data_IF_286177351883
#
_entry.id   IF_286177351883
#
_cell.length_a   1.000
_cell.length_b   1.000
_cell.length_c   1.000
_cell.angle_alpha   90.00
_cell.angle_beta   90.00
_cell.angle_gamma   90.00
#
_symmetry.space_group_name_H-M   'P 1'
#
loop_
_entity.id
_entity.type
_entity.pdbx_description
1 polymer ?
#
# COMPACT_ATOMS: atom_id res chain seq x y z
N UNK A 1 -16.64 8.35 9.29
CA UNK A 1 -16.46 7.59 7.97
C UNK A 1 -15.21 7.70 7.17
N UNK A 2 -14.52 7.09 7.50
CA UNK A 2 -12.65 7.05 6.52
C UNK A 2 -12.58 5.95 5.83
N UNK A 3 -11.94 6.58 4.79
CA UNK A 3 -11.33 5.84 3.26
C UNK A 3 -9.67 5.72 3.86
N UNK A 4 -9.59 4.21 3.77
CA UNK A 4 -8.10 3.98 4.14
C UNK A 4 -7.40 3.41 3.18
N UNK A 5 -6.02 3.48 2.84
CA UNK A 5 -5.22 3.10 1.59
C UNK A 5 -4.32 2.36 2.86
N UNK A 6 -4.26 1.07 2.52
CA UNK A 6 -3.33 -0.10 3.25
C UNK A 6 -1.99 -0.56 2.08
N UNK A 7 -1.27 0.25 2.38
CA UNK A 7 0.29 -0.10 1.38
C UNK A 7 0.81 -1.20 1.80
N UNK A 8 1.41 -2.04 0.98
CA UNK A 8 2.98 -2.73 1.04
C UNK A 8 3.87 -2.04 0.68
N UNK A 9 4.98 -2.23 0.54
CA UNK A 9 6.33 -1.89 0.22
C UNK A 9 6.88 -2.52 -0.85
N UNK A 10 7.44 -3.89 -0.20
CA UNK A 10 8.13 -4.68 -1.55
C UNK A 10 7.22 -5.36 -2.91
N UNK A 11 7.90 -5.07 -3.92
CA UNK A 11 6.53 -5.60 -4.86
C UNK A 11 6.16 -4.51 -5.21
N UNK A 12 6.00 -3.23 -4.49
CA UNK A 12 4.73 -2.53 -4.69
C UNK A 12 4.94 -0.92 -4.76
N UNK A 13 5.40 -0.49 -4.26
CA UNK A 13 6.42 0.80 -3.91
C UNK A 13 7.86 0.55 -4.37
N UNK A 14 8.57 -0.76 -3.55
CA UNK A 14 9.87 -1.19 -3.77
C UNK A 14 9.81 -2.20 -5.07
N UNK A 15 10.22 -2.32 -6.16
CA UNK A 15 9.88 -3.90 -7.32
C UNK A 15 10.88 -4.43 -7.22
N UNK A 16 11.11 -5.57 -6.85
CA UNK A 16 11.79 -6.52 -6.99
C UNK A 16 12.72 -6.73 -8.68
N UNK A 17 13.68 -6.22 -8.19
CA UNK A 17 14.58 -6.41 -9.43
C UNK A 17 14.39 -5.97 -10.68
N UNK A 18 14.57 -4.08 -10.33
CA UNK A 18 14.50 -3.48 -11.62
C UNK A 18 15.02 -3.28 -12.79
N UNK A 19 14.30 -3.48 -13.76
CA UNK A 19 15.39 -3.07 -14.96
C UNK A 19 14.85 -2.40 -15.72
N UNK A 20 15.61 -1.59 -16.54
CA UNK A 20 15.12 -0.57 -17.10
C UNK A 20 14.58 0.46 -16.91
N UNK A 21 13.62 1.09 -18.11
CA UNK A 21 12.93 2.41 -17.82
C UNK A 21 11.31 1.54 -16.88
N UNK A 22 10.86 2.34 -15.59
CA UNK A 22 10.05 1.87 -14.76
C UNK A 22 9.16 2.59 -15.66
N UNK A 23 7.34 1.53 -15.40
CA UNK A 23 5.95 1.48 -15.93
C UNK A 23 5.77 3.57 -15.75
N UNK A 24 6.51 4.06 -15.10
CA UNK A 24 6.21 5.59 -15.11
C UNK A 24 6.73 6.68 -16.68
N UNK A 25 8.38 5.50 -17.22
CA UNK A 25 8.61 5.88 -18.46
C UNK A 25 10.05 6.38 -17.99
N UNK A 26 10.06 6.87 -16.81
CA UNK A 26 11.24 7.55 -16.41
C UNK A 26 12.04 6.52 -15.81
N UNK A 27 13.63 6.56 -15.17
CA UNK A 27 14.61 5.83 -15.23
C UNK A 27 14.04 5.32 -13.61
N UNK A 28 14.69 4.81 -13.05
CA UNK A 28 14.60 3.97 -11.30
C UNK A 28 15.57 5.19 -10.71
N UNK A 29 15.27 5.79 -9.77
CA UNK A 29 15.91 6.07 -8.54
C UNK A 29 16.36 5.19 -7.75
N UNK A 30 17.55 5.27 -6.96
CA UNK A 30 17.77 4.25 -5.92
C UNK A 30 18.33 5.37 -4.64
N UNK A 31 17.54 4.78 -3.39
CA UNK A 31 17.96 5.17 -1.88
C UNK A 31 18.52 4.77 -1.38
N UNK A 32 18.80 4.56 -0.12
CA UNK A 32 19.39 3.88 1.12
C UNK A 32 18.49 4.68 1.86
N UNK A 33 17.31 3.23 2.52
CA UNK A 33 16.65 3.65 3.41
C UNK A 33 17.19 2.15 4.64
N UNK A 34 18.31 3.12 5.15
CA UNK A 34 19.14 2.47 6.51
C UNK A 34 19.81 1.26 5.73
N UNK A 35 19.41 0.32 5.66
CA UNK A 35 19.98 -0.92 5.63
C UNK A 35 20.06 -1.61 4.33
N UNK A 36 18.71 -1.04 3.39
CA UNK A 36 18.35 -1.67 2.03
C UNK A 36 18.33 -0.78 0.96
N UNK A 37 19.13 -1.26 0.06
CA UNK A 37 18.97 -0.13 -1.13
C UNK A 37 17.36 -0.26 -1.73
N UNK A 38 16.69 0.84 -1.91
CA UNK A 38 15.77 0.97 -2.72
C UNK A 38 15.32 1.62 -4.03
N UNK A 39 14.65 0.48 -4.94
CA UNK A 39 14.77 1.35 -6.25
C UNK A 39 13.43 2.02 -6.02
N UNK A 40 13.15 3.07 -6.50
CA UNK A 40 11.54 3.51 -6.89
C UNK A 40 11.39 4.29 -8.17
N UNK A 41 10.45 4.94 -8.71
CA UNK A 41 9.61 5.42 -9.60
C UNK A 41 9.70 6.72 -8.62
N UNK A 42 10.01 8.15 -8.66
CA UNK A 42 9.72 8.72 -8.65
C UNK A 42 7.99 9.87 -8.22
N UNK A 43 7.83 9.58 -9.68
CA UNK A 43 6.38 9.74 -10.13
C UNK A 43 5.57 8.86 -9.32
N UNK A 44 5.37 7.67 -8.93
CA UNK A 44 4.75 6.89 -7.79
C UNK A 44 4.68 7.48 -6.40
N UNK A 45 5.88 8.26 -5.98
CA UNK A 45 6.04 8.45 -4.87
C UNK A 45 5.33 10.00 -4.82
N UNK A 46 5.63 11.08 -5.63
CA UNK A 46 4.61 12.01 -5.99
C UNK A 46 3.07 11.99 -5.93
N UNK A 47 2.44 10.88 -6.80
CA UNK A 47 1.36 10.71 -6.48
C UNK A 47 0.97 9.44 -5.63
N UNK A 48 1.64 9.12 -5.09
CA UNK A 48 1.37 9.06 -3.21
C UNK A 48 1.19 9.78 -2.16
N UNK A 49 2.08 10.42 -2.29
CA UNK A 49 2.00 11.61 -1.38
C UNK A 49 0.65 12.44 -1.69
N UNK A 50 0.49 12.73 -3.02
CA UNK A 50 -1.11 13.05 -4.05
C UNK A 50 -2.03 12.43 -3.30
N UNK A 51 -2.34 11.30 -2.88
CA UNK A 51 -3.24 10.47 -2.59
C UNK A 51 -3.51 10.70 -0.94
N UNK A 52 -2.47 10.64 -0.05
CA UNK A 52 -2.16 10.83 1.20
C UNK A 52 -2.65 12.33 1.71
N UNK A 53 -2.77 13.22 0.92
CA UNK A 53 -3.47 14.43 0.59
C UNK A 53 -4.41 15.02 0.91
N UNK A 54 -5.67 13.59 0.11
CA UNK A 54 -6.87 13.62 0.10
C UNK A 54 -7.74 14.13 1.23
N UNK A 55 -8.39 15.16 1.58
CA UNK A 55 -9.37 15.28 2.51
C UNK A 55 -10.10 13.84 2.84
N UNK A 56 -9.82 13.28 4.38
CA UNK A 56 -10.70 11.88 4.95
C UNK A 56 -10.12 10.81 4.01
N UNK A 57 -9.04 11.11 3.62
CA UNK A 57 -8.05 9.90 3.18
C UNK A 57 -7.18 9.24 4.00
N UNK A 58 -7.31 7.73 5.05
CA UNK A 58 -5.79 7.55 6.07
C UNK A 58 -5.39 6.78 5.04
N UNK A 59 -4.34 7.10 5.98
CA UNK A 59 -3.02 6.16 4.80
C UNK A 59 -2.22 4.69 6.31
N UNK A 60 -2.50 4.28 5.78
CA UNK A 60 -1.71 2.91 7.13
C UNK A 60 -0.84 1.98 6.07
N UNK A 61 0.53 1.91 6.64
CA UNK A 61 1.39 0.63 6.39
C UNK A 61 1.00 -0.80 6.82
N UNK A 62 0.87 -1.50 5.74
CA UNK A 62 0.55 -2.96 6.11
C UNK A 62 1.65 -3.37 5.29
N UNK A 63 2.66 -4.39 6.00
CA UNK A 63 3.83 -4.20 5.57
C UNK A 63 5.05 -4.94 6.33
N UNK A 64 5.69 -5.66 6.04
CA UNK A 64 6.66 -6.53 6.73
C UNK A 64 8.33 -5.53 7.37
N UNK A 65 8.07 -4.24 6.45
CA UNK A 65 8.73 -3.33 7.08
C UNK A 65 8.33 -2.94 8.35
N UNK A 66 7.05 -2.59 8.96
CA UNK A 66 6.71 -2.53 9.80
C UNK A 66 7.09 -0.83 10.15
N UNK A 67 7.30 -0.89 11.34
CA UNK A 67 8.23 0.75 11.71
C UNK A 67 9.37 0.99 11.29
N UNK A 68 9.70 0.28 10.50
CA UNK A 68 11.24 0.44 9.12
C UNK A 68 10.47 1.81 8.08
N UNK A 69 9.60 1.33 7.56
CA UNK A 69 8.90 2.03 5.98
C UNK A 69 8.96 3.71 6.94
N UNK A 70 8.12 3.98 7.98
CA UNK A 70 8.02 5.42 8.20
C UNK A 70 9.63 5.89 8.43
N UNK A 71 10.07 5.23 9.09
CA UNK A 71 11.33 5.81 9.63
C UNK A 71 12.34 5.83 8.71
N UNK A 72 12.61 5.16 7.71
CA UNK A 72 14.37 5.00 7.32
C UNK A 72 13.29 4.81 5.48
N UNK A 73 12.40 4.10 5.23
CA UNK A 73 11.82 4.08 3.95
C UNK A 73 11.17 5.76 3.44
N UNK A 74 10.39 6.34 4.01
CA UNK A 74 9.70 7.41 3.88
C UNK A 74 10.86 8.82 3.78
N UNK A 75 11.57 9.35 4.85
CA UNK A 75 13.20 10.02 4.58
C UNK A 75 13.94 9.97 3.34
N UNK A 76 14.39 8.44 2.98
CA UNK A 76 14.72 8.32 1.89
C UNK A 76 14.55 8.33 0.68
N UNK A 77 12.66 8.33 0.08
CA UNK A 77 12.21 8.53 -1.01
C UNK A 77 11.17 9.42 -1.22
N UNK A 78 11.27 10.30 0.15
CA UNK A 78 10.76 11.49 0.12
C UNK A 78 8.90 11.27 0.17
N UNK A 79 8.69 10.29 0.52
CA UNK A 79 7.03 9.83 1.00
C UNK A 79 6.74 10.49 2.05
N UNK A 80 5.79 10.85 2.23
CA UNK A 80 5.34 11.68 3.07
C UNK A 80 4.30 10.37 4.09
N UNK A 81 4.80 9.93 4.28
CA UNK A 81 4.09 8.40 4.62
C UNK A 81 4.65 8.22 6.41
N UNK A 82 5.49 9.15 7.12
CA UNK A 82 6.46 9.18 8.02
C UNK A 82 5.51 9.18 9.55
N UNK A 83 4.35 9.23 9.13
CA UNK A 83 3.01 9.86 10.51
C UNK A 83 1.99 8.68 10.12
N UNK A 84 1.69 7.65 9.13
CA UNK A 84 1.02 6.94 9.37
C UNK A 84 1.42 5.45 10.20
N UNK A 85 0.42 5.55 10.81
CA UNK A 85 0.35 4.06 11.21
C UNK A 85 0.40 2.70 10.57
N UNK A 86 1.59 1.63 11.49
CA UNK A 86 1.62 0.31 10.75
C UNK A 86 0.91 -0.79 11.02
N UNK A 87 0.69 -1.72 10.50
CA UNK A 87 0.02 -2.97 11.79
C UNK A 87 1.04 -3.76 11.71
N UNK A 88 1.12 -4.15 12.35
CA UNK A 88 2.20 -5.86 13.07
C UNK A 88 1.69 -7.20 12.42
N UNK A 89 2.65 -7.78 12.31
CA UNK A 89 2.68 -9.11 12.20
C UNK A 89 2.68 -10.28 13.55
N UNK A 90 2.87 -9.34 14.89
CA UNK A 90 2.88 -9.99 15.88
C UNK A 90 1.90 -9.65 17.31
N UNK A 91 1.06 -8.93 16.38
CA UNK A 91 0.03 -8.40 17.55
C UNK A 91 -1.10 -9.67 17.85
N UNK A 92 -2.38 -9.42 18.29
CA UNK A 92 -3.84 -10.78 18.34
C UNK A 92 -3.78 -11.31 17.51
N UNK A 93 -3.45 -11.03 16.22
CA UNK A 93 -3.67 -11.54 15.03
C UNK A 93 -2.49 -12.60 14.43
N UNK A 94 -1.43 -13.12 15.11
CA UNK A 94 -0.94 -14.12 15.16
C UNK A 94 -1.73 -15.51 15.28
N UNK A 95 -1.84 -16.16 14.11
CA UNK A 95 -2.27 -17.77 13.92
C UNK A 95 -2.06 -17.47 12.48
N UNK A 96 -3.12 -18.92 12.11
CA UNK A 96 -3.26 -19.90 10.76
C UNK A 96 -3.54 -18.88 9.68
N UNK A 97 -2.69 -18.35 8.95
CA UNK A 97 -3.10 -17.84 7.10
C UNK A 97 -2.26 -16.67 7.39
N UNK A 98 -2.47 -15.91 5.87
CA UNK A 98 -1.65 -14.79 5.97
C UNK A 98 -2.27 -13.56 6.57
N UNK A 99 -1.44 -13.38 7.67
CA UNK A 99 -1.01 -12.51 8.56
C UNK A 99 -1.68 -10.50 8.18
N UNK A 100 -1.78 -10.06 7.23
CA UNK A 100 -1.87 -8.89 6.61
C UNK A 100 -3.67 -8.79 6.20
N UNK A 101 -4.18 -10.11 5.98
CA UNK A 101 -5.41 -10.30 6.09
C UNK A 101 -6.27 -10.07 7.62
N UNK A 102 -5.68 -10.37 8.84
CA UNK A 102 -6.15 -10.59 9.89
C UNK A 102 -5.80 -8.98 10.17
N UNK A 103 -4.86 -8.24 10.29
CA UNK A 103 -4.87 -6.98 10.63
C UNK A 103 -5.15 -6.24 9.74
N UNK A 104 -5.79 -6.10 8.57
CA UNK A 104 -6.84 -5.35 8.09
C UNK A 104 -8.60 -5.51 8.44
N UNK A 105 -8.38 -6.46 8.93
CA UNK A 105 -9.51 -6.63 9.50
C UNK A 105 -9.90 -6.34 10.97
N UNK A 106 -9.22 -6.75 11.87
CA UNK A 106 -9.14 -5.73 12.84
C UNK A 106 -8.68 -4.60 12.77
N UNK A 107 -8.06 -3.85 11.91
CA UNK A 107 -8.21 -2.42 11.92
C UNK A 107 -9.83 -1.62 11.52
N UNK A 108 -10.14 -2.27 10.49
CA UNK A 108 -11.46 -1.62 9.70
C UNK A 108 -12.20 -2.15 10.51
N UNK A 109 -12.32 -2.84 11.65
CA UNK A 109 -13.23 -2.89 12.56
C UNK A 109 -12.86 -1.76 13.52
N UNK A 110 -12.26 -1.41 14.08
CA UNK A 110 -11.70 -0.15 14.81
C UNK A 110 -12.29 1.01 14.35
N UNK A 111 -11.73 1.16 12.98
CA UNK A 111 -11.78 2.55 12.20
C UNK A 111 -12.82 3.10 11.57
N UNK A 112 -13.44 2.04 10.80
CA UNK A 112 -15.22 1.85 10.53
C UNK A 112 -14.98 1.87 9.13
N UNK A 113 -15.53 1.23 8.25
CA UNK A 113 -15.52 0.92 7.03
C UNK A 113 -16.03 1.76 6.61
N UNK A 114 -16.00 2.74 5.62
CA UNK A 114 -16.18 3.60 4.39
C UNK A 114 -16.36 3.22 3.25
N UNK A 115 -14.56 3.16 2.59
CA UNK A 115 -13.56 2.63 1.56
C UNK A 115 -12.46 2.36 2.05
N UNK A 116 -12.21 0.74 0.81
CA UNK A 116 -10.64 0.55 1.81
C UNK A 116 -9.91 0.28 0.28
N UNK A 117 -8.65 0.81 0.37
CA UNK A 117 -7.68 0.39 -1.05
C UNK A 117 -6.88 -0.71 -0.61
N UNK A 118 -6.43 -1.70 -0.77
CA UNK A 118 -5.46 -2.70 0.17
C UNK A 118 -4.49 -2.66 -1.17
N UNK A 119 -3.68 -2.43 -1.03
CA UNK A 119 -2.43 -2.58 -2.30
C UNK A 119 -0.80 -3.47 -1.67
N UNK A 120 -1.34 -4.68 -2.34
CA UNK A 120 0.27 -5.51 -1.96
C UNK A 120 0.30 -6.76 -3.24
N UNK A 121 1.55 -6.88 -3.55
CA UNK A 121 1.60 -8.00 -4.80
C UNK A 121 1.18 -9.29 -4.66
N UNK A 122 1.04 -9.55 -3.02
CA UNK A 122 0.54 -11.22 -3.08
C UNK A 122 -1.04 -11.08 -3.09
N UNK A 123 -1.51 -10.21 -3.29
CA UNK A 123 -3.19 -10.30 -2.57
C UNK A 123 -3.79 -10.68 -3.75
N UNK A 124 -3.07 -11.00 -5.29
CA UNK A 124 -3.69 -12.10 -6.62
C UNK A 124 -3.35 -13.86 -6.16
N UNK A 125 -2.84 -14.08 -5.10
CA UNK A 125 -2.19 -15.42 -4.48
C UNK A 125 -2.98 -15.59 -3.48
N UNK A 126 -3.35 -14.33 -2.75
CA UNK A 126 -4.07 -15.03 -1.52
C UNK A 126 -5.71 -15.37 -1.13
N UNK A 127 -6.00 -16.47 -1.55
CA UNK A 127 -7.38 -17.14 -1.08
C UNK A 127 -8.62 -16.78 -1.22
N UNK A 128 -7.87 -16.37 1.09
CA UNK A 128 -8.64 -16.14 1.73
C UNK A 128 -8.96 -14.12 1.87
N UNK A 129 -7.89 -14.06 1.46
CA UNK A 129 -8.01 -12.06 1.17
C UNK A 129 -8.96 -12.00 -0.06
N UNK A 130 -8.98 -12.39 -1.40
CA UNK A 130 -9.58 -12.06 -2.28
C UNK A 130 -11.11 -12.54 -1.69
N UNK A 131 -11.55 -13.55 -0.92
CA UNK A 131 -12.68 -14.93 -0.54
C UNK A 131 -13.98 -12.74 0.27
N UNK A 132 -12.78 -12.14 1.15
CA UNK A 132 -13.40 -11.67 1.78
C UNK A 132 -13.24 -10.00 1.35
N UNK A 133 -12.17 -9.90 0.05
CA UNK A 133 -12.58 -8.64 -0.87
C UNK A 133 -13.95 -8.66 -1.35
N UNK A 134 -14.30 -10.08 -2.10
CA UNK A 134 -15.50 -10.02 -2.84
C UNK A 134 -16.77 -10.03 -2.18
N UNK A 135 -16.36 -10.09 -0.68
CA UNK A 135 -17.60 -10.40 0.34
C UNK A 135 -17.74 -8.61 0.74
N UNK A 136 -16.62 -7.52 0.59
CA UNK A 136 -16.99 -6.27 1.14
C UNK A 136 -17.31 -5.43 -0.33
N UNK A 137 -17.23 -5.95 -1.69
CA UNK A 137 -17.83 -5.64 -3.01
C UNK A 137 -17.35 -4.59 -3.10
N UNK A 138 -18.14 -3.13 -3.37
CA UNK A 138 -17.93 -1.34 -3.48
C UNK A 138 -17.37 -1.17 -2.82
N UNK A 139 -17.38 -1.59 -1.54
CA UNK A 139 -16.31 -0.59 -0.36
C UNK A 139 -14.90 -1.20 -0.44
N UNK A 140 -14.45 -2.41 -0.91
CA UNK A 140 -12.89 -2.17 -1.19
C UNK A 140 -12.84 -2.35 -2.61
N UNK A 141 -11.50 -2.07 -2.96
CA UNK A 141 -10.12 -2.31 -4.25
C UNK A 141 -9.27 -2.63 -3.80
N UNK A 142 -8.80 -3.95 -4.57
CA UNK A 142 -7.87 -4.71 -4.21
C UNK A 142 -6.86 -4.54 -5.32
N UNK A 143 -5.47 -3.76 -5.09
CA UNK A 143 -4.74 -4.02 -6.38
C UNK A 143 -3.28 -4.36 -6.06
N UNK A 144 -3.29 -5.59 -7.18
CA UNK A 144 -1.97 -6.24 -7.00
C UNK A 144 -1.00 -5.93 -8.07
N UNK A 145 0.12 -5.41 -7.57
CA UNK A 145 0.69 -5.07 -8.80
C UNK A 145 1.61 -6.03 -9.56
N UNK A 146 2.31 -5.80 -10.54
CA UNK A 146 3.49 -6.68 -10.79
C UNK A 146 4.57 -6.38 -10.12
N UNK A 147 5.01 -7.65 -9.09
CA UNK A 147 6.06 -6.86 -7.95
C UNK A 147 7.68 -6.78 -8.77
N UNK A 148 7.63 -7.18 -10.19
CA UNK A 148 8.83 -6.84 -11.05
C UNK A 148 8.91 -4.62 -11.53
N UNK A 149 7.62 -4.46 -10.97
CA UNK A 149 7.07 -3.00 -12.18
C UNK A 149 6.70 -2.27 -11.00
N UNK A 150 6.32 -2.80 -9.49
CA UNK A 150 5.54 -1.62 -8.24
C UNK A 150 4.19 -1.45 -9.06
N UNK A 151 3.41 -0.54 -8.39
CA UNK A 151 2.39 0.31 -9.14
C UNK A 151 2.74 1.17 -10.45
N UNK A 152 1.32 0.61 -11.18
CA UNK A 152 1.62 1.85 -12.28
C UNK A 152 0.68 2.42 -12.26
N UNK A 153 0.58 3.93 -13.59
CA UNK A 153 0.04 4.62 -13.58
C UNK A 153 -0.92 4.92 -13.52
N UNK A 154 -1.77 3.28 -14.23
CA UNK A 154 -3.39 3.37 -14.40
C UNK A 154 -4.22 2.57 -13.35
N UNK A 155 -3.14 1.83 -12.24
CA UNK A 155 -3.34 1.33 -10.92
C UNK A 155 -3.69 2.56 -10.06
N UNK A 156 -2.40 3.87 -10.25
CA UNK A 156 -2.65 4.32 -8.73
C UNK A 156 -3.41 5.31 -9.21
N UNK A 157 -3.96 5.89 -10.84
CA UNK A 157 -5.36 6.69 -10.89
C UNK A 157 -6.58 5.63 -10.12
N UNK A 158 -6.60 4.35 -10.66
CA UNK A 158 -7.91 3.73 -10.02
C UNK A 158 -7.50 3.76 -8.76
N UNK A 159 -6.38 4.09 -8.11
CA UNK A 159 -6.67 4.12 -6.34
C UNK A 159 -7.28 5.22 -6.09
N UNK A 160 -6.55 6.48 -6.82
CA UNK A 160 -7.12 7.82 -6.48
C UNK A 160 -8.52 8.12 -6.94
N UNK A 161 -8.85 7.39 -7.86
CA UNK A 161 -10.71 7.83 -8.27
C UNK A 161 -11.53 7.18 -7.31
N UNK A 162 -11.02 6.06 -6.91
CA UNK A 162 -11.81 5.11 -5.75
C UNK A 162 -11.50 5.63 -4.15
N UNK A 163 -10.45 6.20 -3.64
CA UNK A 163 -10.54 6.54 -2.84
C UNK A 163 -11.12 8.64 -2.91
N UNK A 164 -11.42 9.01 -4.09
CA UNK A 164 -11.27 10.32 -4.38
C UNK A 164 -13.17 10.46 -4.03
N UNK A 165 -14.07 9.44 -4.09
CA UNK A 165 -15.63 9.43 -4.19
C UNK A 165 -16.07 8.71 -2.70
N UNK A 166 -16.80 9.66 -2.53
CA UNK A 166 -17.20 9.44 -1.37
C UNK A 166 -18.91 7.98 -1.56
N UNK A 167 -18.36 7.03 -0.72
CA UNK A 167 -19.64 5.78 -1.19
C UNK A 167 -21.02 6.83 -0.33
N UNK A 168 -21.49 6.95 -1.28
CA UNK A 168 -23.01 7.26 -1.30
C UNK A 168 -23.85 6.02 -0.12
#
# INVERSE_FOLDING_TARGET
>A
MTRTLYLDVDGVVCPFGPTGASAWGSGWKYADAGLLPVAYAPELVDGLNGIAAMPGVRCVWLTSWEELAPQYLCPAIGLDGARWPYLTSGGTAAGEGWWKLRAIQEDVEVAGLEAVAWIDDQLAFEAAAQAWARLLGRRILSVSPDPRRGISPMELERIRSFLGQPLF
#
